data_IF_266497121999
#
_entry.id   IF_266497121999
#
_cell.length_a   1.000
_cell.length_b   1.000
_cell.length_c   1.000
_cell.angle_alpha   90.00
_cell.angle_beta   90.00
_cell.angle_gamma   90.00
#
_symmetry.space_group_name_H-M   'P 1'
#
loop_
_entity.id
_entity.type
_entity.pdbx_description
1 polymer ?
2 non-polymer ?
3 water ?
#
# COMPACT_ATOMS: atom_id res chain seq x y z
N UNK A 1 13.21 15.04 -13.60
CA UNK A 1 12.72 14.25 -12.46
C UNK A 1 11.36 13.58 -12.81
N UNK A 2 11.49 12.24 -12.94
CA UNK A 2 10.45 11.35 -13.28
C UNK A 2 10.03 10.59 -12.01
N UNK A 3 10.78 9.58 -11.56
CA UNK A 3 10.56 8.93 -10.30
C UNK A 3 11.83 8.96 -9.50
N UNK A 4 11.70 8.87 -8.17
CA UNK A 4 12.91 8.76 -7.32
C UNK A 4 13.61 7.42 -7.49
N UNK A 5 14.85 7.36 -7.00
CA UNK A 5 15.49 6.12 -6.85
C UNK A 5 14.94 5.32 -5.68
N UNK A 6 15.21 4.04 -5.67
CA UNK A 6 14.85 3.17 -4.57
C UNK A 6 13.52 2.46 -4.78
N UNK A 7 12.70 2.45 -3.74
CA UNK A 7 11.50 1.63 -3.74
C UNK A 7 10.51 2.05 -4.85
N UNK A 8 10.24 3.34 -4.95
CA UNK A 8 9.18 3.87 -5.81
C UNK A 8 9.79 4.38 -7.14
N UNK A 9 10.47 3.49 -7.89
CA UNK A 9 11.34 3.90 -8.96
C UNK A 9 10.77 3.79 -10.36
N UNK A 10 9.56 3.23 -10.50
CA UNK A 10 9.05 2.89 -11.83
C UNK A 10 7.88 3.75 -12.20
N UNK A 11 7.95 4.48 -13.31
CA UNK A 11 6.81 5.32 -13.73
C UNK A 11 5.74 4.44 -14.37
N UNK A 12 4.52 4.57 -13.87
CA UNK A 12 3.36 3.90 -14.44
C UNK A 12 2.23 4.92 -14.52
N UNK A 13 1.26 4.60 -15.40
CA UNK A 13 0.05 5.40 -15.56
C UNK A 13 -1.13 4.60 -15.00
N UNK A 14 -1.66 5.04 -13.86
CA UNK A 14 -2.66 4.24 -13.16
C UNK A 14 -4.00 4.96 -13.15
N UNK A 15 -5.07 4.19 -13.28
CA UNK A 15 -6.39 4.83 -13.29
C UNK A 15 -6.69 5.59 -12.04
N UNK A 16 -6.33 5.05 -10.89
CA UNK A 16 -6.68 5.66 -9.60
C UNK A 16 -5.44 5.62 -8.70
N UNK A 17 -5.40 6.64 -7.84
CA UNK A 17 -4.45 6.70 -6.69
C UNK A 17 -5.32 6.59 -5.45
N UNK A 18 -5.28 5.47 -4.76
CA UNK A 18 -6.05 5.22 -3.58
C UNK A 18 -5.23 5.54 -2.41
N UNK A 19 -5.71 6.44 -1.52
CA UNK A 19 -5.14 6.67 -0.21
C UNK A 19 -3.72 7.42 -0.25
N UNK A 20 -3.34 7.93 -1.61
CA UNK A 20 -2.03 8.41 -1.85
C UNK A 20 -0.89 7.30 -1.65
N UNK A 21 -1.37 6.04 -1.75
CA UNK A 21 -0.51 4.96 -1.46
C UNK A 21 -0.57 3.80 -2.47
N UNK A 22 -1.63 3.69 -3.26
CA UNK A 22 -1.87 2.51 -4.11
C UNK A 22 -2.26 3.01 -5.51
N UNK A 23 -1.62 2.47 -6.54
CA UNK A 23 -2.10 2.64 -7.91
C UNK A 23 -2.95 1.46 -8.31
N UNK A 24 -4.09 1.75 -8.93
CA UNK A 24 -5.01 0.73 -9.43
C UNK A 24 -5.07 0.86 -10.95
N UNK A 25 -5.04 -0.26 -11.66
CA UNK A 25 -5.14 -0.34 -13.12
C UNK A 25 -3.97 0.44 -13.75
N UNK A 26 -2.78 -0.11 -13.56
CA UNK A 26 -1.54 0.56 -13.90
C UNK A 26 -0.96 0.01 -15.22
N UNK A 27 -0.75 0.98 -16.11
CA UNK A 27 -0.24 0.75 -17.46
C UNK A 27 1.23 1.21 -17.56
N UNK A 28 2.02 0.53 -18.39
CA UNK A 28 3.31 1.07 -18.71
C UNK A 28 3.20 2.25 -19.66
N UNK A 29 4.07 3.26 -19.54
CA UNK A 29 4.09 4.30 -20.58
C UNK A 29 4.40 3.65 -21.94
N UNK A 30 3.83 4.24 -22.97
CA UNK A 30 4.07 3.75 -24.36
C UNK A 30 5.14 4.61 -25.08
N UNK A 31 5.77 5.49 -24.38
CA UNK A 31 6.85 6.35 -24.83
C UNK A 31 7.93 6.25 -23.76
N UNK A 32 9.16 6.61 -24.15
CA UNK A 32 10.15 6.99 -23.13
C UNK A 32 9.64 8.24 -22.42
N UNK A 33 9.94 8.35 -21.11
CA UNK A 33 9.45 9.41 -20.30
C UNK A 33 10.65 10.17 -19.70
N UNK A 34 10.87 11.39 -20.22
CA UNK A 34 12.09 12.10 -19.95
C UNK A 34 11.98 13.15 -18.81
N UNK A 35 10.79 13.67 -18.59
CA UNK A 35 10.55 14.78 -17.68
C UNK A 35 9.21 14.59 -16.97
N UNK A 36 9.06 15.33 -15.86
CA UNK A 36 7.78 15.32 -15.15
C UNK A 36 6.62 15.78 -16.01
N UNK A 37 6.85 16.83 -16.81
CA UNK A 37 5.75 17.35 -17.62
C UNK A 37 5.36 16.29 -18.67
N UNK A 38 6.29 15.60 -19.31
CA UNK A 38 5.97 14.55 -20.27
C UNK A 38 5.23 13.41 -19.55
N UNK A 39 5.71 13.00 -18.38
CA UNK A 39 5.04 11.94 -17.61
C UNK A 39 3.58 12.29 -17.35
N UNK A 40 3.37 13.51 -16.82
CA UNK A 40 2.03 13.97 -16.49
C UNK A 40 1.14 13.97 -17.73
N UNK A 41 1.64 14.54 -18.82
CA UNK A 41 0.83 14.67 -20.02
C UNK A 41 0.53 13.31 -20.60
N UNK A 42 1.51 12.41 -20.58
CA UNK A 42 1.33 11.10 -21.18
C UNK A 42 0.27 10.33 -20.42
N UNK A 43 0.37 10.31 -19.09
CA UNK A 43 -0.64 9.59 -18.31
C UNK A 43 -2.02 10.24 -18.46
N UNK A 44 -2.09 11.56 -18.49
CA UNK A 44 -3.39 12.22 -18.67
C UNK A 44 -3.99 11.82 -20.02
N UNK A 45 -3.18 11.64 -21.06
CA UNK A 45 -3.67 11.27 -22.38
C UNK A 45 -4.34 9.86 -22.32
N UNK A 46 -3.99 9.08 -21.31
CA UNK A 46 -4.52 7.74 -21.03
C UNK A 46 -5.54 7.77 -19.89
N UNK A 47 -6.06 8.97 -19.57
CA UNK A 47 -7.10 9.05 -18.52
C UNK A 47 -6.62 8.65 -17.13
N UNK A 48 -5.29 8.75 -16.91
CA UNK A 48 -4.64 8.11 -15.77
C UNK A 48 -3.75 9.11 -15.03
N UNK A 49 -3.27 8.67 -13.90
CA UNK A 49 -2.44 9.45 -13.00
C UNK A 49 -0.99 8.95 -13.14
N UNK A 50 -0.01 9.87 -13.11
CA UNK A 50 1.40 9.47 -13.15
C UNK A 50 1.83 9.12 -11.72
N UNK A 51 2.12 7.81 -11.53
CA UNK A 51 2.51 7.32 -10.23
C UNK A 51 3.89 6.63 -10.38
N UNK A 52 4.62 6.64 -9.27
CA UNK A 52 5.92 6.01 -9.18
C UNK A 52 5.76 4.78 -8.28
N UNK A 53 5.94 3.61 -8.86
CA UNK A 53 5.49 2.38 -8.23
C UNK A 53 6.65 1.40 -8.01
N UNK A 54 6.33 0.38 -7.18
CA UNK A 54 7.36 -0.56 -6.75
C UNK A 54 7.78 -1.58 -7.82
N UNK A 55 7.08 -1.66 -8.93
CA UNK A 55 7.41 -2.61 -10.00
C UNK A 55 7.13 -1.96 -11.34
N UNK A 56 7.74 -2.47 -12.45
CA UNK A 56 7.71 -1.77 -13.75
C UNK A 56 6.79 -2.30 -14.77
N UNK A 57 5.94 -3.25 -14.43
CA UNK A 57 5.09 -3.94 -15.37
C UNK A 57 3.61 -3.53 -15.13
N UNK A 58 2.80 -3.76 -16.15
CA UNK A 58 1.35 -3.51 -16.01
C UNK A 58 0.81 -4.39 -14.88
N UNK A 59 -0.13 -3.84 -14.08
CA UNK A 59 -0.67 -4.61 -12.96
C UNK A 59 -2.00 -4.01 -12.50
N UNK A 60 -2.75 -4.87 -11.80
CA UNK A 60 -4.02 -4.51 -11.19
C UNK A 60 -3.90 -3.49 -10.06
N UNK A 61 -2.96 -3.73 -9.12
CA UNK A 61 -2.81 -2.81 -8.00
C UNK A 61 -1.38 -2.95 -7.48
N UNK A 62 -0.76 -1.76 -7.24
CA UNK A 62 0.64 -1.67 -6.81
C UNK A 62 0.77 -0.58 -5.75
N UNK A 63 1.76 -0.82 -4.85
CA UNK A 63 2.14 0.28 -3.96
C UNK A 63 2.87 1.35 -4.80
N UNK A 64 2.41 2.60 -4.65
CA UNK A 64 2.90 3.70 -5.47
C UNK A 64 2.89 5.01 -4.64
N UNK A 65 3.66 5.96 -5.15
CA UNK A 65 3.60 7.35 -4.68
C UNK A 65 3.27 8.26 -5.88
N UNK A 66 2.60 9.35 -5.65
CA UNK A 66 2.32 10.28 -6.74
C UNK A 66 3.64 10.84 -7.31
N UNK A 67 3.66 11.09 -8.61
CA UNK A 67 4.81 11.79 -9.18
C UNK A 67 4.93 13.17 -8.47
N UNK A 68 6.16 13.63 -8.39
CA UNK A 68 6.40 14.91 -7.67
C UNK A 68 5.62 16.05 -8.30
N UNK A 69 5.21 16.94 -7.48
CA UNK A 69 4.42 18.09 -7.80
C UNK A 69 3.04 17.80 -8.40
N UNK A 70 2.58 16.67 -8.24
CA UNK A 70 1.16 16.36 -8.52
C UNK A 70 0.34 16.08 -7.26
N UNK B 1 4.99 -15.53 16.79
CA UNK B 1 4.63 -16.43 15.71
C UNK B 1 3.43 -15.98 14.92
N UNK B 2 2.96 -14.92 15.05
CA UNK B 2 1.83 -14.21 14.54
C UNK B 2 2.24 -13.34 13.36
N UNK B 3 3.13 -12.48 13.46
CA UNK B 3 3.68 -11.69 12.34
C UNK B 3 5.06 -12.16 11.99
N UNK B 4 5.46 -12.03 10.73
CA UNK B 4 6.86 -12.37 10.35
C UNK B 4 7.86 -11.39 10.84
N UNK B 5 9.12 -11.73 10.75
CA UNK B 5 10.18 -10.77 10.94
C UNK B 5 10.27 -9.87 9.68
N UNK B 6 11.01 -8.77 9.84
CA UNK B 6 11.23 -7.85 8.77
C UNK B 6 10.16 -6.78 8.68
N UNK B 7 9.77 -6.43 7.45
CA UNK B 7 8.91 -5.28 7.24
C UNK B 7 7.60 -5.39 8.02
N UNK B 8 6.91 -6.51 7.90
CA UNK B 8 5.55 -6.66 8.42
C UNK B 8 5.54 -7.33 9.81
N UNK B 9 6.24 -6.70 10.75
CA UNK B 9 6.50 -7.34 12.03
C UNK B 9 5.52 -7.01 13.15
N UNK B 10 4.59 -6.03 12.95
CA UNK B 10 3.82 -5.48 14.07
C UNK B 10 2.35 -5.85 13.98
N UNK B 11 1.79 -6.57 14.93
CA UNK B 11 0.35 -6.89 14.86
C UNK B 11 -0.48 -5.65 15.23
N UNK B 12 -1.46 -5.34 14.39
CA UNK B 12 -2.42 -4.27 14.62
C UNK B 12 -3.83 -4.78 14.33
N UNK B 13 -4.81 -4.06 14.89
CA UNK B 13 -6.20 -4.29 14.61
C UNK B 13 -6.70 -3.11 13.78
N UNK B 14 -7.16 -3.36 12.56
CA UNK B 14 -7.51 -2.31 11.64
C UNK B 14 -8.97 -2.42 11.23
N UNK B 15 -9.54 -1.28 10.82
CA UNK B 15 -10.92 -1.30 10.36
C UNK B 15 -11.12 -2.01 9.04
N UNK B 16 -10.20 -1.83 8.08
CA UNK B 16 -10.31 -2.42 6.75
C UNK B 16 -8.92 -2.71 6.20
N UNK B 17 -8.80 -3.73 5.37
CA UNK B 17 -7.62 -4.05 4.58
C UNK B 17 -7.92 -3.67 3.11
N UNK B 18 -7.25 -2.63 2.60
CA UNK B 18 -7.53 -2.13 1.25
C UNK B 18 -6.54 -2.79 0.24
N UNK B 19 -7.07 -3.50 -0.73
CA UNK B 19 -6.31 -3.96 -1.91
C UNK B 19 -5.09 -4.79 -1.47
N UNK B 20 -5.21 -5.52 -0.38
CA UNK B 20 -4.14 -6.38 0.14
C UNK B 20 -2.86 -5.62 0.47
N UNK B 21 -2.98 -4.31 0.70
CA UNK B 21 -1.81 -3.43 0.86
C UNK B 21 -1.92 -2.52 2.09
N UNK B 22 -3.05 -1.82 2.31
CA UNK B 22 -3.10 -0.75 3.28
C UNK B 22 -4.18 -1.03 4.35
N UNK B 23 -3.75 -1.03 5.62
CA UNK B 23 -4.70 -1.08 6.72
C UNK B 23 -5.22 0.33 7.01
N UNK B 24 -6.53 0.48 7.04
CA UNK B 24 -7.18 1.74 7.35
C UNK B 24 -7.66 1.72 8.81
N UNK B 25 -7.33 2.79 9.52
CA UNK B 25 -7.71 3.02 10.92
C UNK B 25 -7.26 1.84 11.80
N UNK B 26 -5.94 1.77 11.92
CA UNK B 26 -5.28 0.73 12.70
C UNK B 26 -5.01 1.22 14.14
N UNK B 27 -5.22 0.33 15.07
CA UNK B 27 -4.99 0.55 16.47
C UNK B 27 -4.22 -0.63 17.03
N UNK B 28 -3.49 -0.39 18.13
CA UNK B 28 -2.75 -1.49 18.71
C UNK B 28 -3.65 -2.44 19.43
N UNK B 29 -3.29 -3.76 19.43
CA UNK B 29 -3.93 -4.69 20.34
C UNK B 29 -3.75 -4.23 21.80
N UNK B 30 -4.73 -4.54 22.63
CA UNK B 30 -4.61 -4.18 24.07
C UNK B 30 -4.24 -5.44 24.93
N UNK B 31 -3.91 -6.55 24.27
CA UNK B 31 -3.35 -7.73 24.92
C UNK B 31 -2.17 -8.19 24.04
N UNK B 32 -1.31 -9.00 24.65
CA UNK B 32 -0.38 -9.80 23.85
C UNK B 32 -1.16 -10.85 23.08
N UNK B 33 -0.88 -11.09 21.79
CA UNK B 33 -1.61 -12.11 21.02
C UNK B 33 -0.68 -13.31 20.67
N UNK B 34 -0.99 -14.42 21.32
CA UNK B 34 -0.04 -15.52 21.28
C UNK B 34 -0.12 -16.34 19.95
N UNK B 35 -1.30 -16.38 19.33
CA UNK B 35 -1.53 -17.18 18.23
C UNK B 35 -2.34 -16.40 17.22
N UNK B 36 -2.42 -16.88 15.96
CA UNK B 36 -3.29 -16.25 15.02
C UNK B 36 -4.74 -16.23 15.39
N UNK B 37 -5.23 -17.37 15.97
CA UNK B 37 -6.75 -17.38 16.37
C UNK B 37 -6.97 -16.32 17.51
N UNK B 38 -6.10 -16.20 18.43
CA UNK B 38 -6.20 -15.22 19.52
C UNK B 38 -6.21 -13.82 18.90
N UNK B 39 -5.27 -13.57 17.96
CA UNK B 39 -5.18 -12.27 17.31
C UNK B 39 -6.50 -11.92 16.60
N UNK B 40 -6.99 -12.90 15.78
CA UNK B 40 -8.27 -12.69 15.14
C UNK B 40 -9.40 -12.35 16.10
N UNK B 41 -9.52 -13.19 17.18
CA UNK B 41 -10.58 -13.00 18.15
C UNK B 41 -10.55 -11.64 18.84
N UNK B 42 -9.28 -11.24 19.17
CA UNK B 42 -9.10 -9.97 19.88
C UNK B 42 -9.52 -8.81 19.00
N UNK B 43 -9.01 -8.79 17.73
CA UNK B 43 -9.43 -7.70 16.86
C UNK B 43 -10.92 -7.70 16.60
N UNK B 44 -11.49 -8.92 16.37
CA UNK B 44 -12.94 -8.95 16.15
C UNK B 44 -13.75 -8.43 17.28
N UNK B 45 -13.25 -8.62 18.55
CA UNK B 45 -14.03 -8.17 19.68
C UNK B 45 -14.05 -6.59 19.82
N UNK B 46 -13.14 -5.98 19.04
CA UNK B 46 -12.89 -4.48 18.94
C UNK B 46 -13.60 -3.97 17.68
N UNK B 47 -14.28 -4.78 16.85
CA UNK B 47 -14.86 -4.30 15.66
C UNK B 47 -13.90 -4.20 14.44
N UNK B 48 -12.79 -5.02 14.54
CA UNK B 48 -11.64 -4.85 13.62
C UNK B 48 -11.08 -6.16 13.10
N UNK B 49 -10.00 -6.04 12.28
CA UNK B 49 -9.41 -7.12 11.59
C UNK B 49 -7.88 -7.17 11.88
N UNK B 50 -7.31 -8.36 12.01
CA UNK B 50 -5.86 -8.48 12.31
C UNK B 50 -4.99 -8.32 11.06
N UNK B 51 -4.00 -7.44 11.13
CA UNK B 51 -3.04 -7.26 10.07
C UNK B 51 -1.65 -7.13 10.70
N UNK B 52 -0.62 -7.50 9.90
CA UNK B 52 0.75 -7.31 10.31
C UNK B 52 1.30 -6.11 9.51
N UNK B 53 1.76 -5.09 10.23
CA UNK B 53 1.98 -3.80 9.61
C UNK B 53 3.38 -3.27 9.91
N UNK B 54 3.71 -2.17 9.20
CA UNK B 54 5.08 -1.65 9.24
C UNK B 54 5.42 -0.86 10.51
N UNK B 55 4.43 -0.49 11.32
CA UNK B 55 4.68 0.28 12.54
C UNK B 55 3.79 -0.26 13.64
N UNK B 56 4.23 -0.13 14.92
CA UNK B 56 3.46 -0.63 16.06
C UNK B 56 2.66 0.49 16.78
N UNK B 57 2.17 1.41 16.07
CA UNK B 57 1.39 2.54 16.62
C UNK B 57 0.10 2.66 15.76
N UNK B 58 -0.86 3.31 16.37
CA UNK B 58 -2.08 3.61 15.65
C UNK B 58 -1.75 4.50 14.43
N UNK B 59 -2.45 4.28 13.34
CA UNK B 59 -2.23 5.04 12.11
C UNK B 59 -3.47 4.91 11.28
N UNK B 60 -3.86 6.01 10.62
CA UNK B 60 -5.03 5.97 9.77
C UNK B 60 -4.88 5.21 8.50
N UNK B 61 -3.66 5.03 7.97
CA UNK B 61 -3.45 4.35 6.67
C UNK B 61 -2.04 3.80 6.56
N UNK B 62 -1.81 2.56 6.96
CA UNK B 62 -0.46 1.93 7.14
C UNK B 62 -0.29 0.84 6.12
N UNK B 63 0.96 0.65 5.70
CA UNK B 63 1.32 -0.51 4.91
C UNK B 63 1.28 -1.77 5.77
N UNK B 64 0.53 -2.76 5.30
CA UNK B 64 0.21 -3.96 6.06
C UNK B 64 0.15 -5.19 5.14
N UNK B 65 0.08 -6.35 5.80
CA UNK B 65 -0.11 -7.62 5.15
C UNK B 65 -1.05 -8.44 6.03
N UNK B 66 -1.92 -9.22 5.44
CA UNK B 66 -2.73 -10.17 6.10
C UNK B 66 -1.81 -11.12 6.95
N UNK B 67 -2.39 -11.30 8.21
CA UNK B 67 -1.89 -12.14 9.17
C UNK B 67 -2.16 -13.58 8.71
N UNK B 68 -1.15 -14.40 8.72
CA UNK B 68 -1.36 -15.81 8.43
C UNK B 68 -2.11 -16.49 9.59
N UNK B 69 -2.96 -17.52 9.15
CA UNK B 69 -3.82 -18.25 10.05
C UNK B 69 -4.68 -17.47 11.01
N UNK B 70 -5.24 -16.35 10.21
CA UNK B 70 -6.15 -15.67 11.12
C UNK B 70 -7.62 -15.86 10.75
X LIG C 1 -8.70 -3.49 -12.34
#
# INVERSE_FOLDING_TARGET
AVCPTGLFSNPLCCATNVLDLIGVDCKTPTIAVDTGAIFQAHCASKGSKPLCCVAPVADQALLCQKAIGTF
AVCPTGLFSNPLCCATNVLDLIGVDCKTPTIAVDTGAIFQAHCASKGSKPLCCVAPVADQALLCQKAIGTF
MN MN
#
